data_IF_199893476934
#
_entry.id   IF_199893476934
#
_cell.length_a   1.000
_cell.length_b   1.000
_cell.length_c   1.000
_cell.angle_alpha   90.00
_cell.angle_beta   90.00
_cell.angle_gamma   90.00
#
_symmetry.space_group_name_H-M   'P 1'
#
loop_
_entity.id
_entity.type
_entity.pdbx_description
1 polymer ?
#
# COMPACT_ATOMS: atom_id res chain seq x y z
N UNK A 1 -2.27 12.37 -7.89
CA UNK A 1 -3.22 11.94 -7.05
C UNK A 1 -2.52 12.63 -5.53
N UNK A 2 -3.45 12.44 -4.53
CA UNK A 2 -3.02 12.89 -3.20
C UNK A 2 -3.36 12.07 -2.65
N UNK A 3 -2.13 11.82 -1.86
CA UNK A 3 -2.03 10.44 -0.76
C UNK A 3 -1.78 11.40 0.28
N UNK A 4 -2.51 10.41 1.59
CA UNK A 4 -2.57 11.02 3.19
C UNK A 4 -2.01 9.66 3.70
N UNK A 5 -1.18 9.56 4.37
CA UNK A 5 -1.03 9.09 5.92
C UNK A 5 -2.05 8.77 6.66
N UNK A 6 -2.34 8.14 7.02
CA UNK A 6 -3.70 8.04 7.91
C UNK A 6 -3.35 7.39 9.55
N UNK A 7 -2.55 6.60 9.35
CA UNK A 7 -1.73 5.94 10.67
C UNK A 7 -0.15 5.79 10.85
N UNK A 8 0.07 5.25 11.98
CA UNK A 8 1.60 4.82 12.43
C UNK A 8 1.97 3.49 10.98
N UNK A 9 3.16 3.20 10.83
CA UNK A 9 3.77 2.74 9.83
C UNK A 9 4.46 1.85 10.89
N UNK A 10 4.43 0.42 10.90
CA UNK A 10 5.13 -0.39 11.88
C UNK A 10 6.23 -0.96 10.46
N UNK A 11 7.32 -0.20 10.59
CA UNK A 11 8.55 -0.92 9.96
C UNK A 11 9.19 -1.90 10.79
N UNK A 12 9.11 -2.85 10.86
CA UNK A 12 9.58 -4.24 11.99
C UNK A 12 10.65 -4.94 11.23
N UNK A 13 11.03 -4.76 10.13
CA UNK A 13 11.90 -5.23 8.93
C UNK A 13 12.19 -4.50 7.83
N UNK A 14 13.31 -4.29 7.55
CA UNK A 14 13.98 -3.91 6.30
C UNK A 14 13.05 -4.55 5.27
N UNK A 15 12.50 -4.89 4.69
CA UNK A 15 11.88 -5.77 3.49
C UNK A 15 10.62 -5.19 3.66
N UNK A 16 9.87 -5.05 5.11
CA UNK A 16 8.45 -4.10 4.45
C UNK A 16 8.67 -2.88 4.86
N UNK A 17 9.98 -2.21 5.17
CA UNK A 17 10.08 -0.66 4.93
C UNK A 17 10.65 -0.39 3.61
N UNK A 18 10.87 -1.47 2.72
CA UNK A 18 11.27 -1.77 1.35
C UNK A 18 9.91 -1.46 0.55
N UNK A 19 9.25 -2.02 0.85
CA UNK A 19 8.05 -2.72 0.34
C UNK A 19 7.04 -1.29 0.22
N UNK A 20 7.25 -0.35 1.60
CA UNK A 20 6.23 0.59 1.91
C UNK A 20 6.42 1.47 0.67
N UNK A 21 8.10 1.91 0.72
CA UNK A 21 8.64 2.97 -0.05
C UNK A 21 8.33 2.94 -1.61
N UNK A 22 8.49 1.17 -2.05
CA UNK A 22 8.44 1.17 -3.40
C UNK A 22 6.81 1.10 -3.67
N UNK A 23 5.91 1.00 -2.69
CA UNK A 23 4.21 1.18 -2.45
C UNK A 23 4.03 2.85 -2.87
N UNK A 24 4.87 3.73 -2.30
CA UNK A 24 4.41 5.26 -1.96
C UNK A 24 5.18 5.21 -3.02
N UNK A 25 6.31 5.28 -3.56
CA UNK A 25 6.69 5.40 -5.32
C UNK A 25 6.04 5.03 -6.26
N UNK A 26 5.42 3.99 -6.24
CA UNK A 26 4.27 3.27 -7.57
C UNK A 26 2.86 4.39 -7.38
N UNK A 27 2.91 4.79 -6.12
CA UNK A 27 1.75 5.76 -6.40
C UNK A 27 1.93 7.49 -6.60
N UNK A 28 2.70 7.77 -5.84
CA UNK A 28 3.62 9.21 -6.52
C UNK A 28 3.84 9.21 -8.19
N UNK A 29 3.62 7.39 -8.42
CA UNK A 29 4.42 8.25 -10.14
C UNK A 29 2.85 7.84 -10.93
N UNK A 30 2.33 7.39 -10.27
CA UNK A 30 0.95 7.15 -11.17
C UNK A 30 -0.13 8.72 -10.98
N UNK A 31 -0.26 8.81 -12.47
CA UNK A 31 -1.39 10.33 -12.72
C UNK A 31 -2.65 10.18 -12.76
N UNK A 32 -3.39 8.70 -12.65
CA UNK A 32 -4.27 8.35 -12.46
C UNK A 32 -5.04 6.94 -11.95
N UNK A 33 -5.99 6.84 -11.93
CA UNK A 33 -6.57 5.15 -11.31
C UNK A 33 -5.93 4.36 -12.17
N UNK A 34 -5.91 4.33 -13.44
CA UNK A 34 -5.51 3.49 -14.44
C UNK A 34 -4.05 2.77 -14.42
N UNK A 35 -3.03 4.01 -14.43
CA UNK A 35 -1.99 4.18 -14.28
C UNK A 35 -1.52 3.41 -12.71
N UNK A 36 -1.97 3.74 -11.68
CA UNK A 36 -2.42 3.36 -10.43
C UNK A 36 -2.63 1.90 -10.45
N UNK A 37 -3.64 1.23 -10.76
CA UNK A 37 -3.77 -0.13 -11.04
C UNK A 37 -2.61 -0.94 -11.86
N UNK A 38 -1.95 -0.27 -12.99
CA UNK A 38 -1.05 -1.21 -13.64
C UNK A 38 -0.03 -1.06 -12.71
N UNK A 39 0.41 0.40 -12.06
CA UNK A 39 1.90 0.31 -11.36
C UNK A 39 1.41 -0.87 -9.89
N UNK A 40 0.49 -1.22 -9.42
CA UNK A 40 -0.17 -2.28 -8.62
C UNK A 40 0.48 -3.60 -8.97
N UNK A 41 0.02 -3.87 -9.91
CA UNK A 41 0.28 -5.17 -10.77
C UNK A 41 1.68 -5.45 -11.10
N UNK A 42 1.78 -4.53 -11.49
CA UNK A 42 3.79 -4.63 -11.67
C UNK A 42 4.49 -4.74 -10.15
N UNK A 43 4.06 -3.71 -9.35
CA UNK A 43 4.74 -4.00 -8.29
C UNK A 43 4.81 -4.82 -7.69
N UNK A 44 3.58 -6.09 -7.32
CA UNK A 44 3.58 -7.10 -6.57
C UNK A 44 4.32 -8.16 -7.79
N UNK A 45 4.73 -8.10 -8.53
CA UNK A 45 5.96 -9.02 -9.15
C UNK A 45 7.59 -8.92 -8.43
N UNK A 46 7.55 -7.69 -8.02
CA UNK A 46 8.90 -7.37 -7.55
C UNK A 46 9.10 -7.39 -6.10
N UNK A 47 8.10 -7.22 -5.15
CA UNK A 47 7.94 -7.26 -3.48
C UNK A 47 7.03 -8.02 -3.35
N UNK A 48 6.83 -8.66 -1.88
CA UNK A 48 6.08 -9.39 -1.20
C UNK A 48 4.55 -8.68 -0.80
N UNK A 49 4.23 -7.57 -1.74
CA UNK A 49 3.13 -6.78 -1.36
C UNK A 49 1.89 -7.08 -0.89
N UNK A 50 1.36 -8.23 -1.16
CA UNK A 50 0.36 -8.92 -0.43
C UNK A 50 0.44 -9.69 1.15
N UNK A 51 1.73 -9.90 1.47
CA UNK A 51 2.12 -10.62 2.05
C UNK A 51 1.90 -9.78 3.73
N UNK A 52 2.36 -8.13 3.10
CA UNK A 52 2.95 -6.98 4.37
C UNK A 52 1.47 -6.46 4.30
N UNK A 53 0.52 -6.43 3.20
CA UNK A 53 -0.34 -5.27 2.92
C UNK A 53 -1.60 -5.92 2.66
N UNK A 54 -3.07 -5.24 3.04
CA UNK A 54 -4.29 -5.82 2.09
C UNK A 54 -4.64 -3.64 1.81
N UNK A 55 -4.85 -3.98 0.48
CA UNK A 55 -5.15 -2.93 -0.21
C UNK A 55 -6.78 -2.99 -1.02
N UNK A 56 -6.87 -1.93 -1.94
CA UNK A 56 -7.78 -2.47 -3.25
C UNK A 56 -8.41 -0.48 -3.49
N UNK A 57 -8.88 -0.87 -4.11
CA UNK A 57 -9.72 0.36 -5.47
C UNK A 57 -11.41 0.79 -4.88
N UNK A 58 -11.33 2.00 -3.99
CA UNK A 58 -13.06 2.28 -4.16
C UNK A 58 -13.29 3.24 -5.03
N UNK A 59 -14.43 4.04 -5.20
CA UNK A 59 -15.02 4.66 -6.69
C UNK A 59 -14.07 5.79 -6.78
N UNK A 60 -13.63 6.54 -5.81
CA UNK A 60 -12.45 7.63 -5.91
C UNK A 60 -11.21 7.61 -5.34
N UNK A 61 -11.01 6.62 -4.63
CA UNK A 61 -9.89 6.17 -3.94
C UNK A 61 -9.11 4.66 -3.76
N UNK A 62 -7.67 4.86 -3.62
CA UNK A 62 -6.90 3.48 -3.60
C UNK A 62 -6.52 3.59 -1.70
N UNK A 63 -6.89 2.55 -1.28
CA UNK A 63 -6.52 2.22 0.25
C UNK A 63 -5.84 0.86 0.68
N UNK A 64 -5.21 1.70 2.12
CA UNK A 64 -4.10 0.45 2.38
C UNK A 64 -4.39 0.35 3.74
N UNK A 65 -4.58 -1.06 4.10
CA UNK A 65 -3.81 -1.01 5.56
C UNK A 65 -2.74 -2.30 5.47
N UNK A 66 -1.84 -2.38 7.05
CA UNK A 66 -0.92 -3.21 7.66
C UNK A 66 -1.31 -4.57 7.56
N UNK A 67 -0.82 -5.80 7.16
CA UNK A 67 -1.25 -6.82 7.93
C UNK A 67 -0.23 -7.03 9.53
N UNK A 68 -0.61 -8.02 10.54
CA UNK A 68 0.14 -7.99 11.56
C UNK A 68 1.11 -8.34 11.99
N UNK A 69 2.46 -7.85 12.56
CA UNK A 69 3.38 -9.28 12.14
C UNK A 69 3.09 -10.28 12.75
N UNK A 70 2.49 -10.33 14.22
CA UNK A 70 1.84 -11.66 15.17
C UNK A 70 1.25 -12.46 14.45
N UNK A 71 0.17 -11.93 13.10
CA UNK A 71 -0.78 -12.94 12.56
C UNK A 71 -1.16 -12.28 10.94
N UNK A 72 -0.57 -12.59 9.85
CA UNK A 72 -0.62 -12.32 8.59
C UNK A 72 -1.68 -12.67 7.54
N UNK A 73 -2.81 -13.09 8.87
CA UNK A 73 -4.45 -13.18 8.21
C UNK A 73 -5.10 -12.00 8.78
N UNK A 74 -4.48 -11.30 9.57
CA UNK A 74 -5.22 -9.74 9.99
C UNK A 74 -4.26 -8.33 9.50
N UNK A 75 -5.02 -7.70 9.86
CA UNK A 75 -4.74 -6.32 9.73
C UNK A 75 -4.44 -5.16 10.62
N UNK A 76 -4.03 -4.35 11.12
CA UNK A 76 -3.74 -3.17 11.75
C UNK A 76 -5.91 -2.37 11.35
N UNK A 77 -6.06 -2.02 12.37
CA UNK A 77 -7.95 -1.77 12.23
C UNK A 77 -7.88 -0.38 11.25
N UNK A 78 -6.91 0.65 11.94
CA UNK A 78 -6.67 1.78 11.27
C UNK A 78 -5.80 1.73 9.77
N UNK A 79 -6.74 2.54 8.86
CA UNK A 79 -5.95 2.23 7.82
C UNK A 79 -4.51 3.04 7.41
N UNK A 80 -3.77 2.10 6.73
CA UNK A 80 -2.43 2.92 6.69
C UNK A 80 -2.29 4.33 5.96
N UNK A 81 -2.61 4.08 4.58
CA UNK A 81 -2.90 5.22 4.08
C UNK A 81 -3.81 5.47 2.61
N UNK A 82 -4.44 6.35 2.45
CA UNK A 82 -5.13 6.56 1.45
C UNK A 82 -4.33 7.48 0.24
N UNK A 83 -4.99 6.76 -1.41
CA UNK A 83 -4.62 7.61 -2.09
C UNK A 83 -5.76 8.07 -3.08
N UNK A 84 -6.15 9.55 -3.43
CA UNK A 84 -7.16 9.90 -4.17
C UNK A 84 -6.85 10.62 -5.83
N UNK A 85 -7.91 9.78 -6.36
CA UNK A 85 -8.03 10.02 -7.96
C UNK A 85 -8.52 10.67 -8.68
#
# INVERSE_FOLDING_TARGET
MYVTIESLFCSYCDEVAETFLRLIDTILFASNEHELRQGIEILKTKVPLDDYFVYGFGAHHFWVHQRKVSDSTQQFRNRLLKAEF
#
